data_IF_916097937809
#
_entry.id   IF_916097937809
#
_cell.length_a   1.000
_cell.length_b   1.000
_cell.length_c   1.000
_cell.angle_alpha   90.00
_cell.angle_beta   90.00
_cell.angle_gamma   90.00
#
_symmetry.space_group_name_H-M   'P 1'
#
loop_
_entity.id
_entity.type
_entity.pdbx_description
1 polymer ?
#
# COMPACT_ATOMS: atom_id res chain seq x y z
N UNK A 1 -23.00 -25.68 -7.76
CA UNK A 1 -22.20 -24.91 -6.89
C UNK A 1 -21.53 -24.02 -7.55
N UNK A 2 -20.40 -24.57 -8.69
CA UNK A 2 -19.63 -23.51 -9.58
C UNK A 2 -20.59 -22.13 -10.08
N UNK A 3 -21.61 -22.18 -10.39
CA UNK A 3 -21.99 -21.21 -10.82
C UNK A 3 -22.60 -19.83 -10.19
N UNK A 4 -23.09 -20.22 -8.92
CA UNK A 4 -23.73 -19.12 -8.03
C UNK A 4 -22.71 -18.60 -7.38
N UNK A 5 -21.36 -19.04 -7.37
CA UNK A 5 -19.75 -18.66 -6.46
C UNK A 5 -19.58 -17.32 -8.00
N UNK A 6 -20.10 -17.03 -9.22
CA UNK A 6 -19.88 -16.30 -9.97
C UNK A 6 -20.83 -15.45 -9.79
N UNK A 7 -22.14 -15.47 -9.82
CA UNK A 7 -23.19 -14.47 -9.69
C UNK A 7 -23.17 -13.75 -8.25
N UNK A 8 -22.48 -14.54 -7.31
CA UNK A 8 -22.19 -13.45 -5.84
C UNK A 8 -21.28 -12.48 -6.14
N UNK A 9 -20.26 -12.78 -6.72
CA UNK A 9 -19.13 -11.50 -6.86
C UNK A 9 -19.32 -10.55 -7.64
N UNK A 10 -20.19 -10.97 -8.97
CA UNK A 10 -20.74 -9.61 -10.03
C UNK A 10 -21.92 -8.78 -9.10
N UNK A 11 -22.63 -9.76 -8.46
CA UNK A 11 -24.21 -8.73 -7.48
C UNK A 11 -23.15 -7.43 -6.51
N UNK A 12 -22.03 -8.49 -6.23
CA UNK A 12 -21.56 -7.27 -4.88
C UNK A 12 -20.81 -6.22 -5.23
N UNK A 13 -20.17 -6.32 -6.71
CA UNK A 13 -19.72 -5.60 -7.76
C UNK A 13 -20.59 -4.44 -8.05
N UNK A 14 -21.54 -4.56 -8.45
CA UNK A 14 -22.65 -3.85 -9.15
C UNK A 14 -23.49 -3.25 -8.12
N UNK A 15 -23.13 -3.60 -6.96
CA UNK A 15 -23.80 -2.91 -5.65
C UNK A 15 -23.39 -1.55 -4.73
N UNK A 16 -22.15 -2.15 -5.34
CA UNK A 16 -20.78 -1.18 -4.81
C UNK A 16 -20.60 0.01 -5.69
N UNK A 17 -20.22 -0.31 -7.31
CA UNK A 17 -20.65 0.82 -8.37
C UNK A 17 -21.68 1.96 -8.29
N UNK A 18 -22.73 1.17 -7.57
CA UNK A 18 -24.16 1.93 -7.42
C UNK A 18 -24.26 2.80 -6.08
N UNK A 19 -23.30 2.62 -5.14
CA UNK A 19 -23.10 3.86 -4.17
C UNK A 19 -22.34 4.30 -4.19
N UNK A 20 -21.11 4.43 -4.89
CA UNK A 20 -19.87 5.13 -5.44
C UNK A 20 -21.11 6.68 -6.60
N UNK A 21 -21.98 7.33 -5.96
CA UNK A 21 -22.58 8.22 -6.51
C UNK A 21 -22.31 8.78 -7.69
N UNK A 22 -20.62 8.83 -8.04
CA UNK A 22 -19.70 10.03 -8.81
C UNK A 22 -18.94 9.58 -9.41
N UNK A 23 -18.57 9.58 -10.20
CA UNK A 23 -17.51 9.01 -11.04
C UNK A 23 -16.42 10.11 -10.98
N UNK A 24 -15.33 9.51 -10.19
CA UNK A 24 -13.90 9.96 -9.50
C UNK A 24 -12.95 9.27 -10.19
N UNK A 25 -11.85 9.89 -9.57
CA UNK A 25 -10.57 9.22 -9.92
C UNK A 25 -10.01 7.83 -9.56
N UNK A 26 -10.30 7.38 -8.48
CA UNK A 26 -10.89 6.26 -7.09
C UNK A 26 -11.63 5.40 -7.99
N UNK A 27 -12.67 5.28 -8.08
CA UNK A 27 -13.91 4.90 -9.08
C UNK A 27 -13.15 4.15 -10.47
N UNK A 28 -12.74 5.03 -11.00
CA UNK A 28 -12.09 4.78 -12.77
C UNK A 28 -10.95 3.76 -12.04
N UNK A 29 -9.98 4.00 -11.08
CA UNK A 29 -8.85 3.04 -10.68
C UNK A 29 -9.23 1.53 -10.48
N UNK A 30 -10.07 1.50 -9.13
CA UNK A 30 -11.11 0.38 -9.17
C UNK A 30 -11.54 -0.41 -10.21
N UNK A 31 -12.42 0.17 -11.03
CA UNK A 31 -13.02 -0.30 -11.99
C UNK A 31 -11.56 -0.77 -13.28
N UNK A 32 -10.98 -0.28 -12.97
CA UNK A 32 -9.54 -1.08 -14.21
C UNK A 32 -9.13 -1.88 -13.35
N UNK A 33 -8.93 -2.22 -12.12
CA UNK A 33 -8.42 -3.27 -11.36
C UNK A 33 -9.34 -4.24 -11.50
N UNK A 34 -10.53 -4.16 -11.64
CA UNK A 34 -11.09 -5.37 -11.44
C UNK A 34 -11.29 -5.68 -12.74
N UNK A 35 -11.07 -4.88 -13.76
CA UNK A 35 -10.99 -5.70 -15.11
C UNK A 35 -10.11 -6.46 -15.67
N UNK A 36 -8.66 -5.97 -15.22
CA UNK A 36 -7.81 -6.97 -15.49
C UNK A 36 -7.14 -8.27 -14.40
N UNK A 37 -8.33 -7.76 -13.03
CA UNK A 37 -8.19 -9.00 -12.38
C UNK A 37 -8.62 -10.26 -13.03
N UNK A 38 -10.23 -10.21 -13.88
CA UNK A 38 -10.93 -10.86 -14.42
C UNK A 38 -10.40 -11.50 -15.80
N UNK A 39 -9.58 -10.97 -16.19
CA UNK A 39 -8.63 -11.06 -17.19
C UNK A 39 -7.17 -12.30 -16.65
N UNK A 40 -6.72 -11.68 -15.63
CA UNK A 40 -5.17 -12.55 -14.95
C UNK A 40 -5.88 -13.80 -13.96
N UNK A 41 -6.75 -13.87 -13.36
CA UNK A 41 -7.24 -14.63 -12.07
C UNK A 41 -7.34 -15.96 -12.25
N UNK A 42 -6.59 -16.95 -11.95
CA UNK A 42 -6.66 -18.22 -11.70
C UNK A 42 -7.76 -19.13 -10.57
N UNK A 43 -8.38 -20.20 -11.20
CA UNK A 43 -8.93 -20.75 -10.15
C UNK A 43 -8.59 -20.78 -8.88
N UNK A 44 -9.33 -20.44 -7.68
CA UNK A 44 -9.14 -20.21 -6.50
C UNK A 44 -8.65 -21.49 -5.85
N UNK A 45 -9.09 -22.64 -6.51
CA UNK A 45 -8.38 -23.72 -5.51
C UNK A 45 -7.05 -24.03 -6.09
N UNK A 46 -6.36 -23.19 -7.32
CA UNK A 46 -5.10 -23.57 -7.15
C UNK A 46 -4.45 -22.71 -6.70
N UNK A 47 -5.13 -21.48 -6.38
CA UNK A 47 -4.27 -20.10 -5.49
C UNK A 47 -4.25 -20.72 -4.01
N UNK A 48 -5.21 -21.66 -3.93
CA UNK A 48 -5.21 -22.47 -2.43
C UNK A 48 -3.89 -23.28 -2.41
N UNK A 49 -3.63 -23.83 -3.35
CA UNK A 49 -2.65 -24.54 -3.79
C UNK A 49 -1.54 -23.75 -3.15
N UNK A 50 -1.51 -22.72 -4.27
CA UNK A 50 -0.05 -22.29 -4.19
C UNK A 50 0.49 -21.35 -2.34
N UNK A 51 -0.60 -21.35 -2.00
CA UNK A 51 -0.82 -20.79 -0.70
C UNK A 51 0.49 -21.53 0.17
N UNK A 52 0.27 -22.95 -0.02
CA UNK A 52 1.11 -24.59 1.06
C UNK A 52 2.00 -24.09 0.39
N UNK A 53 2.93 -22.77 -0.34
CA UNK A 53 4.46 -23.16 -0.54
C UNK A 53 4.43 -21.66 -1.10
N UNK A 54 4.06 -20.85 -0.34
CA UNK A 54 4.17 -19.03 -0.54
C UNK A 54 5.33 -18.59 0.68
N UNK A 55 6.11 -17.90 0.15
CA UNK A 55 7.65 -17.64 1.07
C UNK A 55 7.25 -17.48 2.56
N UNK A 56 8.36 -17.88 3.39
CA UNK A 56 7.93 -17.33 4.99
C UNK A 56 8.20 -15.43 4.80
N UNK A 57 7.11 -15.30 5.75
CA UNK A 57 7.06 -13.81 5.97
C UNK A 57 8.23 -13.31 6.84
N UNK A 58 8.19 -11.91 6.31
CA UNK A 58 9.58 -10.96 6.80
C UNK A 58 9.11 -10.38 7.56
N UNK A 59 7.85 -9.99 8.32
CA UNK A 59 7.65 -9.11 9.73
C UNK A 59 7.42 -7.81 9.40
N UNK A 60 6.58 -6.98 8.60
CA UNK A 60 7.13 -5.70 8.15
C UNK A 60 6.48 -4.68 9.43
N UNK A 61 5.78 -4.93 10.51
CA UNK A 61 5.24 -3.98 11.74
C UNK A 61 6.37 -4.31 12.28
N UNK A 62 7.31 -5.44 12.84
CA UNK A 62 8.45 -5.70 13.26
C UNK A 62 9.54 -4.43 13.30
N UNK A 63 9.71 -4.43 11.57
CA UNK A 63 10.19 -3.77 11.08
C UNK A 63 10.23 -2.33 11.02
N UNK A 64 9.15 -2.37 11.33
CA UNK A 64 8.59 -0.45 11.00
C UNK A 64 8.37 -0.20 12.18
N UNK A 65 8.50 -0.94 13.61
CA UNK A 65 8.14 -0.95 15.17
C UNK A 65 9.76 -0.24 15.80
N UNK A 66 10.83 -0.42 15.21
CA UNK A 66 12.40 -0.33 15.80
C UNK A 66 12.18 1.51 15.89
N UNK A 67 13.06 1.58 16.93
CA UNK A 67 13.66 3.10 17.26
C UNK A 67 13.72 4.25 15.99
N UNK A 68 13.37 5.09 16.29
CA UNK A 68 13.32 6.48 15.47
C UNK A 68 12.89 6.28 14.11
N UNK A 69 12.78 7.48 13.02
CA UNK A 69 11.89 7.75 12.07
C UNK A 69 12.01 6.07 11.11
N UNK A 70 10.97 5.54 10.36
CA UNK A 70 11.30 4.72 9.90
C UNK A 70 10.50 4.36 8.18
N UNK A 71 11.37 4.13 7.37
CA UNK A 71 10.97 4.30 5.71
C UNK A 71 10.39 3.25 4.89
N UNK A 72 9.82 3.30 4.43
CA UNK A 72 8.72 2.38 3.40
C UNK A 72 9.38 3.31 2.18
N UNK A 73 10.08 2.35 1.37
CA UNK A 73 10.57 3.06 0.08
C UNK A 73 9.69 2.82 -0.79
N UNK A 74 9.33 3.75 -2.35
CA UNK A 74 8.16 3.18 -2.84
C UNK A 74 9.06 3.30 -4.39
N UNK A 75 8.82 1.67 -4.93
CA UNK A 75 9.10 2.10 -6.26
C UNK A 75 7.72 2.29 -7.31
N UNK A 76 7.75 3.26 -7.85
CA UNK A 76 6.95 3.87 -8.69
C UNK A 76 7.30 4.77 -9.67
N UNK A 77 6.53 4.20 -11.23
CA UNK A 77 7.10 4.02 -12.57
C UNK A 77 6.39 5.86 -12.72
N UNK A 78 5.04 5.98 -12.23
CA UNK A 78 4.21 7.01 -12.77
C UNK A 78 2.91 7.06 -11.44
N UNK A 79 2.20 8.46 -11.93
CA UNK A 79 1.20 8.35 -11.13
C UNK A 79 -0.15 9.25 -11.68
N UNK A 80 -1.15 9.24 -11.23
CA UNK A 80 -2.26 9.78 -11.38
C UNK A 80 -2.32 11.60 -11.88
N UNK A 81 -1.48 12.46 -10.15
CA UNK A 81 -1.32 13.64 -10.46
C UNK A 81 -0.53 14.14 -11.66
N UNK A 82 0.72 13.16 -11.72
CA UNK A 82 2.27 13.96 -12.30
C UNK A 82 2.76 13.00 -13.49
N UNK A 83 1.94 11.75 -14.00
CA UNK A 83 2.24 11.02 -15.37
C UNK A 83 3.46 10.63 -15.00
N UNK A 84 4.31 10.14 -16.10
CA UNK A 84 5.48 9.24 -15.86
C UNK A 84 6.18 10.25 -14.81
N UNK A 85 7.37 9.35 -13.80
CA UNK A 85 8.00 10.04 -12.77
C UNK A 85 9.53 9.44 -13.23
N UNK A 86 9.49 8.14 -13.82
CA UNK A 86 11.19 7.74 -13.78
C UNK A 86 11.08 6.74 -14.80
N UNK A 87 12.06 6.19 -15.93
CA UNK A 87 12.04 5.02 -16.56
C UNK A 87 12.76 4.38 -15.44
N UNK A 88 12.44 3.15 -14.99
CA UNK A 88 12.72 2.07 -14.03
C UNK A 88 13.08 0.54 -14.30
N UNK A 89 13.88 -0.07 -15.05
CA UNK A 89 14.05 -0.53 -16.02
C UNK A 89 14.29 -2.01 -14.94
N UNK A 90 14.74 -1.79 -14.11
CA UNK A 90 15.50 -3.08 -13.00
C UNK A 90 14.60 -2.50 -11.50
N UNK A 91 13.49 -3.07 -11.07
CA UNK A 91 12.88 -2.54 -10.22
C UNK A 91 13.78 -3.24 -8.75
N UNK A 92 14.81 -4.55 -9.24
CA UNK A 92 15.38 -5.31 -8.20
C UNK A 92 16.41 -4.54 -7.70
N UNK A 93 17.19 -3.88 -8.87
CA UNK A 93 18.45 -2.81 -8.61
C UNK A 93 18.05 -1.87 -7.80
N UNK A 94 16.96 -1.24 -8.23
CA UNK A 94 16.66 -0.05 -7.14
C UNK A 94 16.06 -0.56 -5.97
N UNK A 95 15.56 -1.61 -5.72
CA UNK A 95 15.06 -2.12 -4.31
C UNK A 95 16.30 -2.46 -3.28
N UNK A 96 17.31 -3.29 -4.48
CA UNK A 96 18.83 -3.40 -3.50
C UNK A 96 19.57 -2.16 -2.95
N UNK A 97 19.29 -0.90 -4.00
CA UNK A 97 19.73 0.53 -3.50
C UNK A 97 19.19 1.04 -2.70
N UNK A 98 18.00 1.04 -2.51
CA UNK A 98 16.86 1.31 -1.31
C UNK A 98 17.35 0.63 -0.03
N UNK A 99 17.51 -0.58 -0.18
CA UNK A 99 17.98 -1.62 1.10
C UNK A 99 19.04 -0.81 1.82
N UNK A 100 20.14 -0.13 0.43
CA UNK A 100 21.74 0.11 0.85
C UNK A 100 21.35 1.16 1.45
N UNK A 101 20.60 2.10 1.09
CA UNK A 101 19.92 3.37 1.98
C UNK A 101 19.65 3.51 3.01
N UNK A 102 19.34 2.17 3.99
CA UNK A 102 18.50 1.96 4.78
C UNK A 102 17.13 2.07 5.00
N UNK A 103 16.51 1.56 4.21
CA UNK A 103 14.92 1.57 4.12
C UNK A 103 14.61 -0.16 5.13
N UNK A 104 13.54 0.35 5.56
CA UNK A 104 13.03 -0.90 6.13
C UNK A 104 12.10 -1.67 5.68
N UNK A 105 11.13 -0.96 4.63
CA UNK A 105 10.17 -1.93 4.08
C UNK A 105 10.41 -1.56 2.45
N UNK A 106 10.34 -1.89 1.41
CA UNK A 106 10.27 -1.56 0.28
C UNK A 106 8.20 -2.04 -0.05
N UNK A 107 8.15 -1.00 -0.74
CA UNK A 107 6.68 -1.14 -1.32
C UNK A 107 6.80 -0.82 -2.89
N UNK A 108 6.29 -1.75 -3.83
CA UNK A 108 6.43 -2.41 -5.10
C UNK A 108 4.43 -1.76 -5.17
N UNK A 109 4.20 -0.50 -6.39
CA UNK A 109 3.17 -0.06 -6.67
C UNK A 109 3.30 -1.90 -7.74
N UNK A 110 1.81 -2.67 -7.81
CA UNK A 110 1.13 -3.16 -8.91
C UNK A 110 0.07 -3.27 -9.60
N UNK A 111 -0.50 -1.74 -9.91
CA UNK A 111 -1.35 -1.25 -10.43
C UNK A 111 -0.77 -0.72 -11.48
N UNK A 112 -1.51 -1.39 -12.85
CA UNK A 112 -0.91 -1.46 -14.35
C UNK A 112 -1.06 -0.59 -15.10
N UNK A 113 -2.66 -0.01 -14.86
CA UNK A 113 -3.10 1.26 -15.93
C UNK A 113 -2.46 2.81 -15.33
N UNK A 114 -2.25 3.02 -14.20
CA UNK A 114 -2.28 4.73 -13.33
C UNK A 114 -0.87 4.80 -13.16
N UNK A 115 -0.30 3.75 -12.61
CA UNK A 115 1.06 3.53 -12.03
C UNK A 115 2.08 3.01 -12.73
N UNK A 116 1.54 2.33 -13.50
CA UNK A 116 2.20 1.56 -14.56
C UNK A 116 3.14 0.24 -14.08
N UNK A 117 2.58 -0.16 -12.36
CA UNK A 117 2.99 -1.20 -11.94
C UNK A 117 3.26 -2.38 -12.29
N UNK A 118 3.35 -3.39 -11.84
CA UNK A 118 3.92 -4.52 -12.07
C UNK A 118 3.90 -5.63 -11.49
N UNK A 119 2.94 -6.92 -11.46
CA UNK A 119 3.19 -8.16 -10.60
C UNK A 119 4.80 -8.88 -10.11
N UNK A 120 4.98 -8.88 -11.58
CA UNK A 120 6.37 -9.13 -11.82
C UNK A 120 7.72 -8.67 -11.21
N UNK A 121 7.24 -7.26 -11.01
CA UNK A 121 8.09 -6.56 -10.16
C UNK A 121 8.20 -6.80 -8.52
N UNK A 122 6.93 -6.87 -7.87
CA UNK A 122 6.82 -7.39 -6.71
C UNK A 122 7.22 -8.92 -6.49
N UNK A 123 7.06 -9.96 -7.40
CA UNK A 123 8.27 -11.07 -7.32
C UNK A 123 9.64 -10.79 -7.45
N UNK A 124 10.07 -9.93 -8.31
CA UNK A 124 11.99 -9.78 -8.64
C UNK A 124 11.99 -9.33 -7.07
N UNK A 125 11.70 -8.12 -6.99
CA UNK A 125 11.67 -7.47 -5.29
C UNK A 125 11.97 -8.37 -4.33
N UNK A 126 10.71 -9.12 -3.78
CA UNK A 126 11.00 -9.73 -3.14
C UNK A 126 11.69 -11.04 -3.26
N UNK A 127 12.49 -12.00 -3.87
CA UNK A 127 13.48 -12.50 -4.60
C UNK A 127 14.96 -12.01 -4.03
N UNK A 128 15.24 -10.47 -4.36
CA UNK A 128 16.17 -9.77 -4.52
C UNK A 128 16.98 -8.93 -3.42
N UNK A 129 15.79 -8.77 -2.46
CA UNK A 129 16.43 -8.31 -1.27
C UNK A 129 16.02 -9.05 0.02
N UNK A 130 16.68 -8.76 1.42
CA UNK A 130 15.68 -9.33 2.84
C UNK A 130 14.67 -8.19 3.41
N UNK A 131 14.44 -7.49 3.13
CA UNK A 131 13.18 -6.54 3.60
C UNK A 131 12.05 -7.07 3.49
N UNK A 132 10.87 -6.45 4.37
CA UNK A 132 9.77 -6.73 3.92
C UNK A 132 9.04 -5.79 2.55
N UNK A 133 8.25 -7.04 1.76
CA UNK A 133 7.67 -5.99 0.70
C UNK A 133 5.99 -5.81 1.07
N UNK A 134 5.84 -4.58 0.61
CA UNK A 134 4.71 -4.01 0.67
C UNK A 134 4.23 -3.60 -0.55
N UNK A 135 2.79 -5.09 -0.98
CA UNK A 135 2.03 -5.09 -2.11
C UNK A 135 1.04 -3.65 -2.14
N UNK A 136 1.29 -2.50 -3.17
CA UNK A 136 1.00 -1.31 -3.13
C UNK A 136 0.09 -1.16 -4.63
N UNK A 137 -1.42 -1.64 -4.26
CA UNK A 137 -2.40 -1.86 -5.17
C UNK A 137 -3.44 -1.31 -4.44
N UNK A 138 -4.56 -1.29 -5.31
CA UNK A 138 -5.99 -1.40 -5.05
C UNK A 138 -6.40 -2.78 -4.41
N UNK A 139 -6.74 -3.20 -3.13
CA UNK A 139 -6.94 -4.34 -2.87
C UNK A 139 -8.93 -4.21 -2.10
N UNK A 140 -9.52 -4.76 -3.31
CA UNK A 140 -10.90 -4.56 -3.31
C UNK A 140 -11.47 -5.61 -3.06
N UNK A 141 -10.87 -6.94 -3.26
CA UNK A 141 -11.66 -8.50 -3.21
C UNK A 141 -10.62 -9.58 -2.54
N UNK A 142 -11.49 -9.99 -2.24
CA UNK A 142 -10.51 -11.57 -1.51
C UNK A 142 -9.25 -12.27 -2.04
N UNK A 143 -9.78 -12.61 -3.49
CA UNK A 143 -8.92 -12.89 -4.45
C UNK A 143 -7.53 -12.15 -4.26
N UNK A 144 -7.69 -10.86 -4.46
CA UNK A 144 -6.37 -10.02 -3.89
C UNK A 144 -5.24 -10.19 -3.14
N UNK A 145 -6.29 -10.32 -1.99
CA UNK A 145 -5.92 -10.62 -0.60
C UNK A 145 -4.90 -12.26 -0.20
N UNK A 146 -5.37 -13.13 -1.25
CA UNK A 146 -5.21 -14.84 -0.95
C UNK A 146 -3.54 -15.04 -2.35
N UNK A 147 -3.71 -13.88 -3.76
CA UNK A 147 -2.60 -13.49 -4.27
C UNK A 147 -2.01 -12.57 -3.67
N UNK A 148 -1.63 -11.78 -2.66
CA UNK A 148 -0.64 -11.02 -2.53
C UNK A 148 0.31 -11.79 -1.63
N UNK A 149 -0.37 -12.58 -0.73
CA UNK A 149 0.50 -13.79 0.23
C UNK A 149 0.67 -14.76 -0.84
N UNK A 150 0.00 -15.45 -1.91
CA UNK A 150 0.96 -16.31 -3.16
C UNK A 150 2.15 -15.35 -3.50
N UNK A 151 1.91 -14.30 -3.62
CA UNK A 151 3.13 -13.70 -4.40
C UNK A 151 4.17 -13.08 -3.90
N UNK A 152 4.35 -13.57 -2.17
CA UNK A 152 4.91 -13.25 -1.52
C UNK A 152 4.95 -12.08 -0.45
N UNK A 153 3.74 -11.08 -0.86
CA UNK A 153 4.04 -9.96 -0.03
C UNK A 153 3.62 -10.12 1.63
N UNK A 154 4.41 -9.04 2.32
CA UNK A 154 4.59 -9.14 3.70
C UNK A 154 3.51 -8.34 4.47
N UNK A 155 3.36 -7.12 3.54
CA UNK A 155 2.30 -6.27 4.01
C UNK A 155 1.39 -5.97 2.99
N UNK A 156 0.67 -5.94 2.96
CA UNK A 156 -0.53 -5.16 1.72
C UNK A 156 -1.07 -3.76 2.07
N UNK A 157 -1.82 -2.80 1.36
CA UNK A 157 -2.59 -2.31 1.44
C UNK A 157 -4.11 -2.28 1.28
N UNK A 158 -4.93 -1.82 2.46
CA UNK A 158 -6.10 -1.43 2.43
C UNK A 158 -6.64 -0.15 2.73
N UNK A 159 -7.07 0.70 1.57
CA UNK A 159 -7.87 1.60 1.12
C UNK A 159 -8.73 1.97 2.01
N UNK A 160 -9.39 2.54 2.99
CA UNK A 160 -10.79 2.82 3.58
C UNK A 160 -11.43 3.57 2.78
N UNK A 161 -11.32 4.56 1.89
CA UNK A 161 -12.14 5.11 0.89
C UNK A 161 -12.23 4.16 -0.57
N UNK A 162 -11.89 2.96 -0.92
CA UNK A 162 -11.85 2.29 -1.36
C UNK A 162 -12.87 0.88 -1.25
N UNK A 163 -13.16 1.09 0.12
CA UNK A 163 -13.61 -0.14 0.77
C UNK A 163 -15.46 -0.19 1.52
N UNK A 164 -16.20 -0.57 1.66
CA UNK A 164 -17.19 -0.99 2.35
C UNK A 164 -16.70 -1.15 3.85
N UNK A 165 -17.37 -0.76 5.12
CA UNK A 165 -16.60 -1.06 6.15
C UNK A 165 -16.73 -3.22 6.37
N UNK A 166 -17.60 -3.62 6.05
CA UNK A 166 -17.35 -4.86 5.88
C UNK A 166 -16.57 -5.52 5.25
N UNK A 167 -15.97 -5.21 4.20
CA UNK A 167 -14.77 -5.62 3.52
C UNK A 167 -13.69 -4.91 3.93
N UNK A 168 -13.39 -3.87 4.27
CA UNK A 168 -12.11 -3.45 5.13
C UNK A 168 -12.33 -4.67 6.31
N UNK A 169 -12.81 -4.89 7.07
CA UNK A 169 -13.35 -5.72 8.23
C UNK A 169 -13.08 -7.36 7.88
N UNK A 170 -13.47 -7.63 6.67
CA UNK A 170 -13.11 -9.02 6.53
C UNK A 170 -11.54 -9.37 5.78
N UNK A 171 -11.00 -8.02 4.53
CA UNK A 171 -10.08 -7.85 4.25
C UNK A 171 -8.83 -8.00 5.27
N UNK A 172 -8.93 -7.21 6.18
CA UNK A 172 -8.08 -6.94 7.31
C UNK A 172 -7.69 -8.53 8.02
N UNK A 173 -8.89 -8.65 8.67
CA UNK A 173 -8.93 -10.26 8.96
C UNK A 173 -8.20 -11.63 8.34
N UNK A 174 -8.71 -12.00 6.99
CA UNK A 174 -7.89 -12.47 6.38
C UNK A 174 -6.64 -12.64 5.98
N UNK A 175 -6.14 -10.91 6.09
CA UNK A 175 -4.57 -10.86 5.50
C UNK A 175 -3.93 -11.60 7.16
N UNK A 176 -4.68 -11.12 8.33
CA UNK A 176 -3.83 -11.19 9.46
C UNK A 176 -3.79 -12.94 9.19
N UNK A 177 -5.00 -13.56 9.28
CA UNK A 177 -5.12 -14.89 9.21
C UNK A 177 -3.55 -15.51 8.52
N UNK A 178 -4.01 -15.18 7.08
CA UNK A 178 -2.69 -15.64 6.37
C UNK A 178 -1.01 -15.06 7.19
N UNK A 179 -0.96 -14.03 8.37
CA UNK A 179 0.23 -14.01 8.84
C UNK A 179 0.91 -12.54 8.17
N UNK A 180 -0.13 -11.82 7.50
CA UNK A 180 0.39 -10.99 6.08
C UNK A 180 0.27 -9.71 7.16
N UNK A 181 1.28 -8.58 7.33
CA UNK A 181 0.40 -7.74 7.86
C UNK A 181 -0.04 -6.37 7.49
N UNK A 182 -0.75 -5.24 8.10
CA UNK A 182 -1.63 -4.47 6.69
C UNK A 182 -1.29 -3.35 7.03
N UNK A 183 -1.71 -2.40 6.05
CA UNK A 183 -1.17 -0.51 5.95
C UNK A 183 -2.57 -0.57 6.01
N UNK A 184 -2.98 -0.05 6.84
CA UNK A 184 -5.10 0.57 6.40
C UNK A 184 -4.57 1.98 6.61
N UNK A 185 -4.76 2.68 5.12
CA UNK A 185 -4.75 3.98 4.44
C UNK A 185 -5.90 5.14 4.83
N UNK A 186 -6.25 5.95 5.32
CA UNK A 186 -6.89 6.87 5.75
C UNK A 186 -6.54 8.52 5.85
N UNK A 187 -7.48 9.24 5.14
CA UNK A 187 -7.71 10.61 4.22
C UNK A 187 -8.40 11.73 5.36
N UNK A 188 -9.49 10.85 6.18
CA UNK A 188 -9.78 11.80 6.91
C UNK A 188 -9.94 11.40 8.50
N UNK A 189 -10.39 11.94 9.42
CA UNK A 189 -10.75 11.39 10.50
C UNK A 189 -12.28 10.67 10.61
N UNK A 190 -13.11 10.26 10.26
CA UNK A 190 -13.98 9.43 10.20
C UNK A 190 -13.50 7.56 9.56
N UNK A 191 -12.44 7.94 8.60
CA UNK A 191 -11.52 7.05 8.06
C UNK A 191 -10.84 6.13 8.98
N UNK A 192 -10.13 7.03 9.53
CA UNK A 192 -8.81 6.87 11.35
C UNK A 192 -9.61 6.38 12.12
N UNK A 193 -11.25 6.19 12.37
CA UNK A 193 -12.27 5.84 13.43
C UNK A 193 -12.36 4.36 12.55
N UNK A 194 -12.73 4.14 11.99
CA UNK A 194 -13.24 3.02 10.81
C UNK A 194 -11.88 2.38 10.85
N UNK A 195 -10.53 2.33 10.99
CA UNK A 195 -9.43 1.70 11.01
C UNK A 195 -9.15 1.20 12.28
N UNK A 196 -9.49 2.29 13.39
CA UNK A 196 -9.37 1.88 14.84
C UNK A 196 -10.14 0.79 15.42
N UNK A 197 -11.30 0.64 14.90
CA UNK A 197 -13.00 0.21 14.93
C UNK A 197 -12.19 -1.42 14.53
N UNK A 198 -11.77 -1.79 13.46
CA UNK A 198 -11.53 -3.09 12.92
C UNK A 198 -10.14 -4.04 13.74
N UNK A 199 -9.35 -2.56 14.70
CA UNK A 199 -7.92 -2.77 15.17
C UNK A 199 -6.64 -2.77 14.40
N UNK A 200 -6.95 -1.72 13.72
CA UNK A 200 -5.69 -2.09 12.85
C UNK A 200 -4.43 -1.60 13.35
N UNK A 201 -3.49 -1.70 13.42
CA UNK A 201 -1.91 -2.07 13.97
C UNK A 201 -0.73 -0.91 13.31
N UNK A 202 -1.19 -0.83 11.93
CA UNK A 202 -0.42 0.25 11.02
C UNK A 202 -1.66 1.10 10.29
N UNK A 203 -1.82 2.48 10.49
CA UNK A 203 -2.49 3.36 10.01
C UNK A 203 -1.57 4.07 8.85
N UNK A 204 -2.06 4.31 8.09
CA UNK A 204 -1.22 5.53 6.67
C UNK A 204 -2.77 6.57 6.91
N UNK A 205 -1.85 7.69 6.93
CA UNK A 205 -1.93 9.16 7.08
C UNK A 205 -1.46 9.46 5.48
N UNK A 206 -2.77 9.38 4.49
CA UNK A 206 -2.66 9.83 2.97
C UNK A 206 -2.61 11.11 2.93
N UNK A 207 -1.64 12.15 2.80
CA UNK A 207 -2.19 13.57 2.37
C UNK A 207 -2.76 13.86 1.33
N UNK A 208 -2.89 13.06 0.25
CA UNK A 208 -3.47 13.11 -0.65
C UNK A 208 -4.71 12.70 -0.97
N UNK A 209 -5.17 13.47 -1.69
CA UNK A 209 -6.80 13.40 -1.56
C UNK A 209 -7.15 12.19 -2.65
N UNK A 210 -7.55 11.06 -2.84
CA UNK A 210 -7.71 10.27 -3.98
C UNK A 210 -8.78 10.64 -4.56
N UNK A 211 -9.77 11.53 -4.65
CA UNK A 211 -10.86 12.16 -5.45
C UNK A 211 -10.50 13.51 -6.29
N UNK A 212 -9.40 14.08 -5.82
CA UNK A 212 -9.17 15.66 -6.11
C UNK A 212 -7.35 15.91 -6.70
N UNK A 213 -6.87 14.55 -6.07
CA UNK A 213 -5.35 14.30 -6.37
C UNK A 213 -4.59 15.79 -5.66
N UNK A 214 -5.14 16.42 -4.72
CA UNK A 214 -4.42 17.34 -4.24
C UNK A 214 -3.45 16.84 -2.99
N UNK A 215 -2.63 17.34 -2.78
CA UNK A 215 -1.91 17.38 -1.15
C UNK A 215 -2.01 18.20 -0.29
N UNK A 216 -2.25 18.28 0.74
CA UNK A 216 -2.43 18.90 1.63
C UNK A 216 -1.55 18.46 3.41
N UNK A 217 -0.94 19.17 3.91
CA UNK A 217 -0.20 19.02 5.00
C UNK A 217 -0.97 18.33 6.27
N UNK A 218 -1.89 19.89 6.11
CA UNK A 218 -3.23 19.76 7.08
C UNK A 218 -3.59 18.58 7.57
N UNK A 219 -3.58 17.82 6.33
CA UNK A 219 -4.23 16.00 7.22
C UNK A 219 -2.99 15.83 8.18
N UNK A 220 -1.69 15.99 7.74
CA UNK A 220 -0.99 15.42 9.25
C UNK A 220 -1.14 15.79 10.12
N UNK A 221 -1.56 17.12 10.31
CA UNK A 221 -1.70 17.91 11.34
C UNK A 221 -3.01 17.58 12.15
N UNK A 222 -3.97 17.02 11.63
CA UNK A 222 -5.71 16.60 11.56
C UNK A 222 -5.53 15.66 12.01
N UNK A 223 -4.93 14.98 11.63
CA UNK A 223 -5.03 13.02 11.95
C UNK A 223 -3.87 12.55 12.71
N UNK A 224 -2.66 12.76 12.63
CA UNK A 224 -1.83 11.73 13.21
C UNK A 224 -1.62 12.09 14.93
N UNK A 225 -1.99 13.16 15.44
CA UNK A 225 -1.90 13.43 16.82
C UNK A 225 -3.44 12.92 17.47
N UNK A 226 -4.15 12.08 16.35
CA UNK A 226 -5.54 12.05 17.49
C UNK A 226 -5.13 10.58 17.15
N UNK A 227 -4.40 9.81 16.64
CA UNK A 227 -4.25 8.51 16.84
C UNK A 227 -3.44 8.08 18.15
N UNK A 228 -3.75 7.12 18.38
CA UNK A 228 -3.84 6.00 19.65
C UNK A 228 -1.86 6.12 19.33
N UNK A 229 -0.95 6.20 20.92
CA UNK A 229 0.33 5.76 20.78
C UNK A 229 0.76 4.16 20.37
N UNK A 230 -0.91 2.92 20.61
CA UNK A 230 -0.47 1.94 20.01
C UNK A 230 -0.70 1.13 18.72
N UNK A 231 -0.81 2.59 18.30
CA UNK A 231 -0.47 2.23 16.58
C UNK A 231 0.37 3.01 15.79
N UNK A 232 0.81 2.03 14.94
CA UNK A 232 2.02 2.45 14.02
C UNK A 232 1.56 3.59 12.99
N UNK A 233 2.32 4.78 13.46
CA UNK A 233 1.26 5.58 12.06
C UNK A 233 2.36 6.21 11.35
N UNK A 234 1.92 5.88 10.16
CA UNK A 234 2.79 5.93 8.72
C UNK A 234 2.45 7.53 8.29
N UNK A 235 3.11 8.12 7.59
CA UNK A 235 2.98 9.77 6.93
C UNK A 235 3.02 9.03 5.51
N UNK A 236 1.54 9.41 4.32
CA UNK A 236 2.23 9.37 3.03
C UNK A 236 1.84 10.24 2.32
N UNK A 237 2.74 10.57 0.78
CA UNK A 237 2.39 11.68 0.24
C UNK A 237 2.77 12.58 0.42
N UNK A 238 3.56 13.69 -0.51
CA UNK A 238 3.82 15.31 -0.10
C UNK A 238 4.92 15.39 0.63
N UNK A 239 5.73 14.15 1.14
CA UNK A 239 7.36 14.72 1.86
C UNK A 239 8.31 13.98 0.56
N UNK A 240 9.13 14.83 0.97
CA UNK A 240 10.70 15.45 -0.25
C UNK A 240 11.61 15.35 0.28
N UNK A 241 11.79 16.12 1.77
CA UNK A 241 12.36 16.94 2.43
C UNK A 241 12.75 16.23 3.51
N UNK A 242 14.05 16.18 4.77
CA UNK A 242 14.55 16.06 6.03
C UNK A 242 13.37 16.69 6.92
N UNK A 243 13.27 18.02 6.54
CA UNK A 243 12.30 19.03 7.14
C UNK A 243 11.05 18.31 7.52
N UNK A 244 10.42 17.95 6.42
CA UNK A 244 8.68 17.49 6.52
C UNK A 244 8.76 16.14 7.19
N UNK A 245 9.78 15.41 6.83
CA UNK A 245 10.58 13.89 7.57
C UNK A 245 10.13 14.11 9.42
N UNK A 246 10.64 15.71 9.96
CA UNK A 246 10.78 15.90 10.90
C UNK A 246 9.75 16.57 11.53
N UNK A 247 8.85 17.42 10.77
CA UNK A 247 7.68 17.99 10.81
C UNK A 247 6.56 16.49 11.27
N UNK A 248 6.44 15.68 10.53
CA UNK A 248 5.62 14.36 10.50
C UNK A 248 5.95 13.44 11.88
N UNK A 249 7.43 13.50 12.15
CA UNK A 249 7.68 12.97 13.30
C UNK A 249 7.20 13.34 14.62
N UNK A 250 7.62 15.07 14.69
CA UNK A 250 6.81 15.63 15.54
C UNK A 250 5.22 16.03 16.08
N UNK A 251 4.63 15.23 14.88
CA UNK A 251 3.29 14.83 15.13
C UNK A 251 2.92 13.47 15.57
N UNK A 252 3.73 12.71 15.84
CA UNK A 252 3.95 11.45 16.09
C UNK A 252 3.70 10.49 15.18
N UNK A 253 4.01 10.34 13.82
CA UNK A 253 4.59 9.74 12.71
C UNK A 253 5.61 8.50 13.36
N UNK A 254 5.54 7.16 12.81
CA UNK A 254 7.36 6.55 13.21
C UNK A 254 7.83 6.00 12.08
N UNK A 255 6.82 6.23 10.90
CA UNK A 255 7.20 6.00 9.69
C UNK A 255 6.79 6.96 8.46
N UNK A 256 7.72 6.99 7.07
CA UNK A 256 7.25 7.91 6.03
C UNK A 256 6.86 6.70 5.23
N UNK A 257 5.92 6.93 3.78
CA UNK A 257 6.03 5.93 3.09
C UNK A 257 6.12 7.51 1.77
N UNK A 258 7.81 7.14 1.06
CA UNK A 258 8.30 7.86 0.20
C UNK A 258 8.78 6.96 -1.17
N UNK A 259 7.77 7.79 -2.42
CA UNK A 259 7.85 7.57 -3.49
C UNK A 259 8.98 8.44 -4.61
N UNK A 260 7.81 9.70 -4.54
CA UNK A 260 8.74 10.46 -5.98
C UNK A 260 9.98 10.94 -5.59
N UNK A 261 10.59 11.41 -4.60
CA UNK A 261 11.87 11.99 -4.76
C UNK A 261 12.91 10.77 -4.85
N UNK A 262 12.18 9.95 -4.15
CA UNK A 262 13.56 8.77 -4.48
C UNK A 262 13.48 8.06 -5.61
N UNK A 263 12.82 8.18 -6.49
CA UNK A 263 12.56 7.53 -7.94
C UNK A 263 13.28 8.57 -8.83
N UNK A 264 13.11 9.94 -8.77
CA UNK A 264 13.73 10.79 -9.09
C UNK A 264 15.11 11.58 -8.81
N UNK A 265 15.40 10.75 -8.10
CA UNK A 265 17.22 11.00 -7.56
C UNK A 265 18.16 10.10 -8.06
N UNK A 266 18.73 10.59 -8.76
CA UNK A 266 19.89 10.21 -9.51
C UNK A 266 21.11 9.32 -8.80
N UNK A 267 20.72 9.61 -7.04
CA UNK A 267 21.76 8.82 -6.16
C UNK A 267 20.33 8.33 -4.69
N UNK A 268 19.51 7.86 -4.86
CA UNK A 268 18.71 6.93 -3.89
C UNK A 268 19.13 6.81 -2.80
N UNK A 269 20.35 6.18 -2.44
CA UNK A 269 21.13 5.87 -1.14
C UNK A 269 21.61 7.42 0.07
N UNK A 270 21.91 8.39 -1.01
CA UNK A 270 22.30 9.69 -0.29
C UNK A 270 20.86 10.31 -0.01
N UNK A 271 20.40 10.44 -1.17
CA UNK A 271 18.52 10.60 -0.81
C UNK A 271 17.73 10.32 0.44
N UNK A 272 18.03 8.96 0.29
CA UNK A 272 17.96 8.43 2.23
C UNK A 272 18.28 8.62 3.35
N UNK A 273 19.43 8.82 2.88
CA UNK A 273 20.31 9.39 3.96
C UNK A 273 20.10 10.85 4.79
N UNK A 274 19.71 11.70 3.35
CA UNK A 274 19.28 13.15 3.92
C UNK A 274 17.78 13.11 4.32
N UNK A 275 17.33 12.38 4.21
CA UNK A 275 15.68 12.39 4.84
C UNK A 275 15.48 11.69 5.93
N UNK A 276 16.42 10.88 6.57
CA UNK A 276 16.49 10.32 7.52
C UNK A 276 17.42 11.18 8.84
N UNK A 277 18.41 12.14 8.28
CA UNK A 277 19.55 12.54 9.05
C UNK A 277 20.20 11.72 9.27
N UNK A 278 21.04 10.72 8.46
CA UNK A 278 21.90 9.86 8.76
C UNK A 278 23.12 10.10 8.41
#
# INVERSE_FOLDING_TARGET
MKENQKIIGMHYLKGWIRQMSESNVLTSIVEGVLEDLEKRRIPISKLNEQLKSAPDLRGAYKSLSKPGMRLIAEIKRSSPSKGALAEIDDAKSLASKYQEGGADVISVLTEERRFKGSISDLIDVRNSIELPVLRKDFIVTEYQVLESRVLGADLILLIVAALTDSQLKDFYQLSTELGMDVLVEVHDLDEAEKALNIGSKIIGVNSRNLKTLEVSEKTFELILPQLPESVLKVAESGISTGEQVAKVQDLGAKAVLIGESLVKSGNPVHTINQLLNR
#
